data_IF_505015438621
#
_entry.id   IF_505015438621
#
_cell.length_a   1.000
_cell.length_b   1.000
_cell.length_c   1.000
_cell.angle_alpha   90.00
_cell.angle_beta   90.00
_cell.angle_gamma   90.00
#
_symmetry.space_group_name_H-M   'P 1'
#
loop_
_entity.id
_entity.type
_entity.pdbx_description
1 polymer ?
#
# COMPACT_ATOMS: atom_id res chain seq x y z
N UNK A 1 8.49 26.36 -14.67
CA UNK A 1 8.06 25.36 -13.57
C UNK A 1 7.82 24.16 -14.38
N UNK A 2 8.05 22.98 -13.69
CA UNK A 2 8.52 21.89 -14.62
C UNK A 2 7.20 21.03 -15.21
N UNK A 3 5.87 21.75 -14.44
CA UNK A 3 4.49 20.74 -15.09
C UNK A 3 4.27 19.33 -14.41
N UNK A 4 5.45 19.13 -13.61
CA UNK A 4 5.18 17.75 -12.84
C UNK A 4 4.17 17.18 -12.66
N UNK A 5 3.38 18.13 -11.66
CA UNK A 5 2.24 17.70 -11.12
C UNK A 5 1.06 17.77 -11.85
N UNK A 6 0.18 16.51 -10.93
CA UNK A 6 -1.37 16.33 -11.95
C UNK A 6 -1.86 17.25 -11.27
N UNK A 7 -2.91 18.40 -12.31
CA UNK A 7 -3.73 19.08 -12.09
C UNK A 7 -4.80 19.07 -11.00
N UNK A 8 -4.95 19.84 -9.88
CA UNK A 8 -5.35 19.68 -8.84
C UNK A 8 -5.05 19.54 -7.07
N UNK A 9 -5.54 19.28 -5.99
CA UNK A 9 -5.01 19.17 -5.17
C UNK A 9 -5.96 17.80 -4.87
N UNK A 10 -5.35 16.51 -4.56
CA UNK A 10 -6.19 15.30 -3.80
C UNK A 10 -5.99 15.71 -2.29
N UNK A 11 -8.13 16.08 -2.04
CA UNK A 11 -8.16 16.17 -0.21
C UNK A 11 -8.82 15.14 0.08
N UNK A 12 -8.77 13.85 -0.28
CA UNK A 12 -9.33 12.37 -0.03
C UNK A 12 -8.84 12.37 1.48
N UNK A 13 -7.73 12.95 2.16
CA UNK A 13 -7.24 12.92 3.78
C UNK A 13 -7.89 14.16 4.41
N UNK A 14 -8.65 14.24 5.13
CA UNK A 14 -9.11 15.81 5.65
C UNK A 14 -7.92 16.71 6.51
N UNK A 15 -7.95 17.59 5.90
CA UNK A 15 -6.55 18.96 6.74
C UNK A 15 -5.18 18.69 5.75
N UNK A 16 -5.30 17.71 5.21
CA UNK A 16 -4.01 17.45 4.29
C UNK A 16 -4.51 17.91 2.61
N UNK A 17 -3.81 18.80 1.86
CA UNK A 17 -3.43 18.53 0.63
C UNK A 17 -2.41 18.13 -0.01
N UNK A 18 -2.52 17.07 -0.42
CA UNK A 18 -2.02 15.76 -1.42
C UNK A 18 -1.46 16.39 -3.02
N UNK A 19 -0.13 16.99 -3.07
CA UNK A 19 0.44 17.54 -4.24
C UNK A 19 0.89 15.78 -5.40
N UNK A 20 0.15 15.10 -6.00
CA UNK A 20 0.35 13.71 -6.95
C UNK A 20 1.86 14.36 -8.16
N UNK A 21 2.57 13.91 -7.75
CA UNK A 21 3.14 13.49 -9.23
C UNK A 21 2.60 12.98 -10.25
N UNK A 22 2.84 13.85 -11.54
CA UNK A 22 2.45 12.52 -12.98
C UNK A 22 3.32 11.78 -13.28
N UNK A 23 3.52 10.80 -12.88
CA UNK A 23 4.35 9.53 -13.26
C UNK A 23 3.92 9.09 -15.03
N UNK A 24 3.08 9.70 -15.89
CA UNK A 24 3.05 9.73 -17.23
C UNK A 24 4.07 10.76 -18.11
N UNK A 25 4.26 11.86 -16.92
CA UNK A 25 5.89 12.58 -17.59
C UNK A 25 7.06 11.32 -17.54
N UNK A 26 7.65 11.53 -18.63
CA UNK A 26 8.78 10.51 -18.06
C UNK A 26 9.96 10.57 -17.67
N UNK A 27 10.22 11.80 -16.93
CA UNK A 27 11.32 12.22 -16.39
C UNK A 27 11.03 12.47 -14.61
N UNK A 28 9.98 12.32 -14.61
CA UNK A 28 8.69 12.02 -13.16
C UNK A 28 9.12 10.45 -12.89
N UNK A 29 8.49 9.86 -13.82
CA UNK A 29 8.38 8.02 -13.73
C UNK A 29 9.94 7.39 -13.09
N UNK A 30 10.71 7.98 -14.28
CA UNK A 30 12.14 8.14 -14.10
C UNK A 30 12.80 8.13 -12.72
N UNK A 31 12.55 9.59 -12.20
CA UNK A 31 12.85 10.16 -11.10
C UNK A 31 12.76 8.87 -9.93
N UNK A 32 11.10 8.53 -9.94
CA UNK A 32 10.79 7.89 -8.94
C UNK A 32 11.33 6.35 -8.51
N UNK A 33 11.76 5.49 -9.80
CA UNK A 33 12.40 4.41 -10.03
C UNK A 33 14.31 4.50 -9.58
N UNK A 34 14.43 5.66 -10.23
CA UNK A 34 16.02 5.72 -9.67
C UNK A 34 15.88 5.80 -8.32
N UNK A 35 15.40 6.52 -7.69
CA UNK A 35 15.24 6.78 -6.46
C UNK A 35 14.87 5.63 -5.66
N UNK A 36 14.32 4.80 -6.26
CA UNK A 36 13.71 3.47 -5.55
C UNK A 36 15.10 2.41 -5.70
N UNK A 37 16.04 2.20 -6.76
CA UNK A 37 16.88 1.46 -7.47
C UNK A 37 18.22 2.04 -6.46
N UNK A 38 18.26 3.89 -6.16
CA UNK A 38 19.06 3.99 -5.44
C UNK A 38 19.33 3.42 -3.27
N UNK A 39 18.03 3.58 -3.51
CA UNK A 39 17.78 3.49 -1.92
C UNK A 39 18.01 1.80 -1.81
N UNK A 40 17.45 0.66 -2.77
CA UNK A 40 17.73 -0.69 -2.00
C UNK A 40 18.97 -0.76 -2.63
N UNK A 41 20.09 -0.30 -3.27
CA UNK A 41 21.53 -0.13 -3.37
C UNK A 41 22.10 0.17 -2.24
N UNK A 42 21.49 0.93 -1.51
CA UNK A 42 22.66 1.80 0.13
C UNK A 42 22.01 1.06 1.17
N UNK A 43 20.83 0.20 1.04
CA UNK A 43 20.42 -0.54 1.86
C UNK A 43 20.21 -1.95 1.84
N UNK A 44 21.30 -2.73 1.05
CA UNK A 44 21.22 -3.63 0.32
C UNK A 44 20.73 -5.60 0.86
N UNK A 45 20.96 -5.15 2.69
CA UNK A 45 20.01 -5.80 3.49
C UNK A 45 18.08 -5.35 3.89
N UNK A 46 17.64 -4.41 3.39
CA UNK A 46 16.32 -5.19 3.82
C UNK A 46 15.84 -5.84 2.75
N UNK A 47 14.40 -6.26 3.70
CA UNK A 47 14.04 -7.31 3.07
C UNK A 47 13.16 -7.18 1.57
N UNK A 48 12.36 -6.15 2.40
CA UNK A 48 11.19 -5.30 1.16
C UNK A 48 11.15 -4.03 1.15
N UNK A 49 10.86 -3.15 -0.23
CA UNK A 49 10.22 -1.79 0.24
C UNK A 49 8.56 -2.45 -0.38
N UNK A 50 7.92 -1.61 1.08
CA UNK A 50 6.07 -1.47 0.97
C UNK A 50 5.94 -0.04 0.51
N UNK A 51 5.00 0.06 -0.35
CA UNK A 51 4.08 0.80 -0.74
C UNK A 51 2.75 1.18 -0.09
N UNK A 52 2.24 2.49 0.30
CA UNK A 52 0.70 2.79 0.58
C UNK A 52 -0.29 2.93 -0.74
N UNK A 53 -1.23 3.16 -0.34
CA UNK A 53 -2.83 3.20 -1.07
C UNK A 53 -2.05 4.71 -1.96
N UNK A 54 -1.30 5.56 -1.48
CA UNK A 54 -0.35 7.11 -1.78
C UNK A 54 -0.19 6.25 -3.23
N UNK A 55 0.28 5.49 -3.50
CA UNK A 55 0.83 4.46 -4.99
C UNK A 55 -0.47 4.19 -6.05
N UNK A 56 -1.34 5.52 -5.72
CA UNK A 56 -2.30 5.48 -6.99
C UNK A 56 -2.53 7.09 -7.50
N UNK A 57 -3.65 7.46 -8.37
CA UNK A 57 -4.08 8.16 -8.61
C UNK A 57 -5.71 8.45 -7.99
N UNK A 58 -5.92 9.11 -7.39
CA UNK A 58 -7.52 9.19 -6.58
C UNK A 58 -8.58 9.62 -7.38
N UNK A 59 -9.74 8.92 -7.56
CA UNK A 59 -10.48 9.48 -8.32
C UNK A 59 -11.43 10.58 -8.29
N UNK A 60 -10.95 11.16 -7.28
CA UNK A 60 -11.82 12.66 -7.22
C UNK A 60 -10.53 14.18 -7.83
N UNK A 61 -9.62 12.85 -8.85
CA UNK A 61 -8.60 14.04 -9.58
C UNK A 61 -9.57 15.00 -10.43
N UNK A 62 -8.96 15.77 -10.89
CA UNK A 62 -10.19 16.58 -11.48
C UNK A 62 -9.51 15.91 -13.00
N UNK A 63 -10.86 16.11 -13.69
CA UNK A 63 -10.80 15.61 -15.32
C UNK A 63 -10.79 14.18 -15.40
N UNK A 64 -11.42 13.55 -14.32
CA UNK A 64 -11.70 11.93 -14.58
C UNK A 64 -10.94 11.14 -15.55
N UNK A 65 -9.68 11.49 -15.97
CA UNK A 65 -9.09 10.72 -16.56
C UNK A 65 -8.54 9.41 -16.22
N UNK A 66 -8.61 7.95 -16.62
CA UNK A 66 -8.49 6.76 -16.16
C UNK A 66 -7.08 6.29 -16.61
N UNK A 67 -5.79 6.89 -15.64
CA UNK A 67 -4.76 6.53 -15.41
C UNK A 67 -4.17 5.00 -15.39
N UNK A 68 -4.47 3.73 -15.41
CA UNK A 68 -4.43 2.45 -14.83
C UNK A 68 -3.37 2.10 -15.93
N UNK A 69 -3.49 2.06 -16.52
CA UNK A 69 -2.63 1.58 -17.74
C UNK A 69 -1.24 2.50 -17.88
N UNK A 70 -1.29 3.77 -17.19
CA UNK A 70 0.08 4.61 -17.21
C UNK A 70 0.81 4.10 -16.13
N UNK A 71 0.33 3.99 -14.78
CA UNK A 71 0.15 3.66 -13.38
C UNK A 71 0.73 2.52 -13.82
N UNK A 72 0.23 1.63 -14.24
CA UNK A 72 0.76 -0.21 -14.21
C UNK A 72 2.21 0.17 -14.92
N UNK A 73 1.97 0.36 -16.09
CA UNK A 73 3.64 0.69 -16.58
C UNK A 73 4.60 1.40 -16.00
N UNK A 74 4.34 2.61 -14.98
CA UNK A 74 5.24 2.78 -14.43
C UNK A 74 5.86 2.09 -13.40
N UNK A 75 4.96 1.34 -12.40
CA UNK A 75 5.33 0.50 -11.26
C UNK A 75 5.83 -1.12 -11.52
N UNK A 76 5.28 -1.67 -13.03
CA UNK A 76 6.18 -2.76 -13.36
C UNK A 76 8.25 -2.11 -14.13
N UNK A 77 7.93 -0.93 -14.51
CA UNK A 77 9.24 -0.01 -14.47
C UNK A 77 10.35 -0.17 -13.08
N UNK A 78 9.47 0.50 -12.15
CA UNK A 78 9.75 0.76 -10.89
C UNK A 78 10.74 -0.56 -10.15
N UNK A 79 9.37 -1.88 -10.15
CA UNK A 79 9.74 -3.02 -9.61
C UNK A 79 10.85 -3.54 -10.59
N UNK A 80 11.41 -3.65 -11.71
CA UNK A 80 12.27 -3.78 -12.92
C UNK A 80 13.59 -3.47 -12.06
N UNK A 81 13.37 -2.13 -12.01
CA UNK A 81 14.65 -1.43 -11.61
C UNK A 81 15.34 -1.90 -10.59
N UNK A 82 14.13 -1.87 -9.23
CA UNK A 82 14.47 -2.30 -7.81
C UNK A 82 15.26 -3.75 -8.36
N UNK A 83 14.58 -4.28 -9.07
CA UNK A 83 15.19 -5.95 -8.82
C UNK A 83 16.92 -5.88 -9.55
N UNK A 84 16.93 -5.35 -10.63
CA UNK A 84 17.91 -5.17 -11.24
C UNK A 84 18.82 -4.45 -10.27
N UNK A 85 18.75 -3.60 -9.60
CA UNK A 85 19.34 -3.18 -8.50
C UNK A 85 19.65 -4.04 -7.01
N UNK A 86 18.42 -4.65 -6.79
CA UNK A 86 18.61 -5.70 -5.69
C UNK A 86 17.43 -6.82 -6.07
N UNK A 87 18.15 -7.94 -6.52
CA UNK A 87 16.86 -8.99 -6.82
C UNK A 87 16.72 -9.67 -5.60
N UNK A 88 17.08 -9.22 -4.41
CA UNK A 88 16.53 -9.59 -3.27
C UNK A 88 15.28 -9.13 -2.32
N UNK A 89 15.66 -8.11 -2.65
CA UNK A 89 14.27 -7.12 -1.97
C UNK A 89 12.58 -7.18 -3.19
N UNK A 90 11.83 -7.42 -1.86
CA UNK A 90 10.55 -7.41 -1.81
C UNK A 90 9.75 -6.55 -2.14
N UNK A 91 8.80 -6.12 -3.12
CA UNK A 91 7.79 -5.06 -3.50
C UNK A 91 6.95 -5.69 -3.04
N UNK A 92 6.77 -4.72 -1.87
CA UNK A 92 4.82 -5.53 -0.83
C UNK A 92 4.75 -4.18 -1.56
N UNK A 93 3.08 -4.05 -1.20
CA UNK A 93 2.02 -3.10 -1.47
C UNK A 93 1.01 -3.21 0.25
N UNK A 94 0.59 -1.68 0.54
CA UNK A 94 -0.31 -1.87 1.08
C UNK A 94 -1.53 -1.27 1.00
N UNK A 95 -2.29 -2.07 0.32
CA UNK A 95 -3.98 -1.28 -0.56
C UNK A 95 -5.10 -1.79 -0.76
N UNK A 96 -5.91 -1.12 -0.53
CA UNK A 96 -7.33 -1.73 -0.69
C UNK A 96 -7.92 -2.93 -1.82
N UNK A 97 -8.36 -3.34 -1.31
CA UNK A 97 -8.71 -4.80 -2.12
C UNK A 97 -8.95 -4.60 -3.79
N UNK A 98 -8.26 -5.41 -4.38
CA UNK A 98 -8.59 -5.16 -6.30
C UNK A 98 -9.74 -4.38 -6.85
N UNK A 99 -10.92 -4.15 -6.22
CA UNK A 99 -12.12 -4.11 -6.50
C UNK A 99 -12.01 -2.35 -6.48
N UNK A 100 -11.35 -2.00 -5.18
CA UNK A 100 -11.59 -0.33 -4.44
C UNK A 100 -10.51 0.28 -4.78
N UNK A 101 -9.34 -0.75 -5.05
CA UNK A 101 -7.57 0.02 -5.57
C UNK A 101 -7.95 0.37 -7.19
N UNK A 102 -8.83 -0.20 -8.11
CA UNK A 102 -9.05 -0.02 -9.35
C UNK A 102 -9.90 1.22 -9.61
N UNK A 103 -10.91 0.84 -8.85
CA UNK A 103 -12.15 1.67 -8.86
C UNK A 103 -11.51 3.33 -8.26
N UNK A 104 -11.55 3.37 -7.04
CA UNK A 104 -10.65 4.65 -6.34
C UNK A 104 -9.31 5.13 -6.57
N UNK A 105 -8.11 4.52 -7.12
CA UNK A 105 -6.87 4.69 -6.90
C UNK A 105 -6.39 4.93 -8.55
N UNK A 106 -7.13 4.19 -9.40
CA UNK A 106 -6.54 3.82 -10.70
C UNK A 106 -5.27 2.42 -10.55
N UNK A 107 -5.52 2.38 -9.09
CA UNK A 107 -4.38 1.20 -9.08
C UNK A 107 -4.96 -0.24 -9.35
N UNK A 108 -4.45 -0.65 -10.40
CA UNK A 108 -4.65 -2.03 -11.27
C UNK A 108 -3.80 -3.25 -10.20
N UNK A 109 -3.42 -3.23 -9.42
CA UNK A 109 -2.19 -4.01 -8.77
C UNK A 109 -2.20 -5.32 -9.02
N UNK A 110 -3.10 -6.07 -9.59
CA UNK A 110 -3.32 -7.09 -9.80
C UNK A 110 -1.87 -7.48 -10.68
N UNK A 111 -2.22 -6.58 -11.80
CA UNK A 111 -1.43 -6.54 -12.84
C UNK A 111 0.08 -5.80 -12.85
N UNK A 112 0.60 -5.67 -11.54
CA UNK A 112 2.17 -5.19 -11.58
C UNK A 112 2.97 -5.54 -11.08
N UNK A 113 2.77 -7.06 -11.31
CA UNK A 113 3.88 -7.99 -10.75
C UNK A 113 4.66 -7.37 -9.18
N UNK A 114 3.81 -7.52 -8.55
CA UNK A 114 4.08 -7.33 -7.04
C UNK A 114 4.70 -8.67 -6.02
N UNK A 115 5.37 -8.58 -5.39
CA UNK A 115 5.68 -9.69 -4.34
C UNK A 115 4.56 -10.14 -3.56
N UNK A 116 4.20 -9.42 -2.86
CA UNK A 116 3.09 -9.33 -1.69
C UNK A 116 1.95 -7.97 -1.78
N UNK A 117 1.03 -8.36 -1.27
CA UNK A 117 0.25 -7.21 -0.60
C UNK A 117 -0.68 -7.49 0.63
N UNK A 118 -1.18 -6.84 1.27
CA UNK A 118 -1.53 -6.75 2.85
C UNK A 118 -3.05 -5.90 2.02
N UNK A 119 -4.12 -6.01 2.42
CA UNK A 119 -5.07 -5.49 2.47
C UNK A 119 -5.55 -4.66 3.46
N UNK A 120 -6.02 -3.49 3.07
CA UNK A 120 -6.36 -2.76 4.02
C UNK A 120 -7.95 -2.89 4.50
N UNK A 121 -8.14 -3.15 5.80
CA UNK A 121 -9.66 -3.43 6.46
C UNK A 121 -9.87 -2.24 7.35
N UNK A 122 -9.85 -1.02 7.26
CA UNK A 122 -9.58 -0.06 7.90
C UNK A 122 -11.39 0.21 8.57
N UNK A 123 -11.96 0.11 7.88
CA UNK A 123 -13.87 0.29 7.79
C UNK A 123 -14.44 -1.06 8.39
N UNK A 124 -15.02 -0.67 9.71
CA UNK A 124 -15.85 -1.61 10.40
C UNK A 124 -17.10 -2.28 9.62
N UNK A 125 -17.83 -1.53 8.84
CA UNK A 125 -19.17 -1.60 8.64
C UNK A 125 -19.19 -3.05 7.48
N UNK A 126 -17.75 -3.07 6.64
CA UNK A 126 -17.62 -4.30 5.29
C UNK A 126 -16.10 -5.35 5.66
N UNK A 127 -15.88 -5.23 6.76
CA UNK A 127 -14.75 -6.22 7.61
C UNK A 127 -14.76 -7.02 7.11
N UNK A 128 -16.24 -8.45 7.29
CA UNK A 128 -16.53 -9.24 6.73
C UNK A 128 -16.39 -9.55 5.47
N UNK A 129 -16.70 -8.48 4.57
CA UNK A 129 -16.53 -8.69 2.84
C UNK A 129 -15.08 -8.08 2.74
N UNK A 130 -14.41 -7.48 3.16
CA UNK A 130 -12.93 -7.53 3.14
C UNK A 130 -12.26 -8.62 3.26
N UNK A 131 -12.67 -9.11 4.17
CA UNK A 131 -12.01 -10.57 4.56
C UNK A 131 -11.81 -11.78 3.94
N UNK A 132 -12.91 -11.67 2.93
CA UNK A 132 -13.01 -12.61 1.82
C UNK A 132 -12.24 -12.52 1.12
N UNK A 133 -11.34 -11.30 0.28
CA UNK A 133 -10.11 -10.41 0.13
C UNK A 133 -8.81 -11.41 0.73
N UNK A 134 -8.76 -10.67 1.57
CA UNK A 134 -7.59 -11.27 2.76
C UNK A 134 -7.27 -12.60 2.27
N UNK A 135 -8.07 -13.59 2.27
CA UNK A 135 -7.71 -15.17 2.36
C UNK A 135 -7.19 -15.41 1.19
N UNK A 136 -7.29 -14.72 0.09
CA UNK A 136 -7.09 -15.36 -1.13
C UNK A 136 -5.80 -14.13 -1.50
N UNK A 137 -4.63 -14.00 -0.37
CA UNK A 137 -3.85 -13.01 -0.47
C UNK A 137 -3.36 -12.69 0.93
N UNK A 138 -1.85 -12.07 0.63
CA UNK A 138 -0.49 -11.89 1.48
C UNK A 138 -1.01 -11.95 3.31
N UNK A 139 -1.86 -10.65 3.44
CA UNK A 139 -2.35 -10.75 4.79
C UNK A 139 -3.30 -9.45 4.70
N UNK A 140 -3.50 -9.26 5.68
CA UNK A 140 -4.68 -7.52 6.26
C UNK A 140 -3.35 -6.83 6.81
N UNK A 141 -3.98 -5.66 6.29
CA UNK A 141 -3.58 -4.28 6.98
C UNK A 141 -4.71 -3.63 7.64
N UNK A 142 -4.37 -4.07 9.07
CA UNK A 142 -5.22 -3.23 10.67
C UNK A 142 -4.60 -2.16 10.98
N UNK A 143 -6.03 -1.02 11.92
CA UNK A 143 -5.36 -0.22 12.97
C UNK A 143 -5.78 -0.83 14.50
N UNK A 144 -5.49 0.38 15.36
CA UNK A 144 -5.98 -0.18 16.61
C UNK A 144 -7.64 -0.16 16.73
N UNK A 145 -8.02 0.27 15.73
CA UNK A 145 -9.66 0.32 15.66
C UNK A 145 -10.42 -1.13 15.21
N UNK A 146 -9.53 -2.02 15.05
CA UNK A 146 -9.70 -3.36 14.70
C UNK A 146 -9.00 -4.44 15.71
N UNK A 147 -9.04 -4.26 16.92
CA UNK A 147 -8.19 -5.07 18.01
C UNK A 147 -9.20 -5.50 18.75
N UNK A 148 -10.81 -5.57 17.93
CA UNK A 148 -11.94 -6.34 18.86
C UNK A 148 -11.92 -7.60 17.98
N UNK A 149 -11.15 -7.71 17.17
CA UNK A 149 -11.12 -8.83 15.68
C UNK A 149 -9.38 -9.66 16.01
N UNK A 150 -9.15 -9.11 16.31
CA UNK A 150 -7.56 -9.20 16.27
C UNK A 150 -7.27 -10.75 17.15
N UNK A 151 -8.15 -11.38 17.75
CA UNK A 151 -8.20 -12.72 18.31
C UNK A 151 -8.71 -13.66 17.37
N UNK A 152 -9.72 -13.16 16.54
CA UNK A 152 -10.20 -14.02 15.22
C UNK A 152 -9.12 -14.20 14.13
N UNK A 153 -8.60 -12.84 13.43
CA UNK A 153 -7.62 -12.97 13.15
C UNK A 153 -6.44 -13.75 13.01
N UNK A 154 -5.53 -13.62 14.31
CA UNK A 154 -4.56 -14.50 14.59
C UNK A 154 -4.96 -15.56 14.64
N UNK A 155 -6.10 -16.13 14.93
CA UNK A 155 -6.76 -17.99 14.91
C UNK A 155 -6.92 -18.07 13.54
N UNK A 156 -7.23 -17.43 12.64
CA UNK A 156 -7.48 -18.24 11.25
C UNK A 156 -6.40 -18.39 10.53
N UNK A 157 -6.41 -19.86 10.45
CA UNK A 157 -5.21 -20.22 9.38
C UNK A 157 -5.46 -19.77 7.92
N UNK A 158 -6.38 -19.38 7.52
CA UNK A 158 -6.49 -18.60 6.30
C UNK A 158 -6.09 -17.16 6.32
N UNK A 159 -5.70 -16.49 7.43
CA UNK A 159 -4.98 -15.26 7.59
C UNK A 159 -3.81 -15.21 7.60
N UNK A 160 -2.59 -15.55 6.57
CA UNK A 160 -1.01 -15.77 6.72
C UNK A 160 -0.35 -14.59 7.62
N UNK A 161 -0.33 -13.11 7.25
CA UNK A 161 0.09 -12.14 8.30
C UNK A 161 -0.79 -11.27 8.10
N UNK A 162 -0.57 -9.89 9.37
CA UNK A 162 -0.96 -9.30 9.74
C UNK A 162 0.03 -8.17 9.85
N UNK A 163 -0.52 -6.73 8.96
CA UNK A 163 0.22 -5.66 8.99
C UNK A 163 -0.68 -4.72 10.26
N UNK A 164 0.18 -3.75 11.37
CA UNK A 164 -0.32 -2.83 12.09
C UNK A 164 -0.18 -1.71 12.18
N UNK A 165 -1.13 -0.82 11.59
CA UNK A 165 -0.58 0.68 10.97
C UNK A 165 -0.97 1.47 12.44
N UNK A 166 -0.08 2.33 13.02
CA UNK A 166 -0.72 2.65 14.68
C UNK A 166 -1.00 3.98 14.73
N UNK A 167 -2.66 4.49 14.65
CA UNK A 167 -3.11 5.74 14.65
C UNK A 167 -2.48 6.64 15.25
N UNK A 168 -2.33 5.94 16.36
CA UNK A 168 -2.08 6.43 17.91
C UNK A 168 -0.19 7.59 17.94
N UNK A 169 0.35 7.15 16.96
CA UNK A 169 1.82 7.35 16.52
C UNK A 169 2.60 7.00 17.34
N UNK A 170 2.14 6.03 18.03
CA UNK A 170 3.37 5.36 19.52
C UNK A 170 3.23 3.85 19.15
N UNK A 171 4.01 3.28 18.02
CA UNK A 171 4.30 2.02 17.65
C UNK A 171 4.40 0.99 18.91
N UNK A 172 5.42 1.51 19.73
CA UNK A 172 5.75 0.31 20.64
C UNK A 172 4.89 0.37 21.81
N UNK A 173 3.66 1.40 22.64
CA UNK A 173 2.85 1.04 23.08
C UNK A 173 1.50 -0.23 22.13
N UNK A 174 1.79 0.44 20.99
CA UNK A 174 0.91 -0.43 19.72
C UNK A 174 1.09 -2.28 20.14
N UNK A 175 2.32 -2.19 20.17
CA UNK A 175 2.78 -3.39 19.97
C UNK A 175 2.88 -3.96 21.00
N UNK A 176 3.22 -3.56 22.56
CA UNK A 176 2.49 -3.99 23.68
C UNK A 176 1.23 -4.49 23.62
N UNK A 177 0.07 -3.71 23.42
CA UNK A 177 -1.01 -4.13 23.40
C UNK A 177 -1.52 -5.37 22.09
N UNK A 178 -0.83 -5.80 21.43
CA UNK A 178 -0.94 -6.31 20.07
C UNK A 178 -0.31 -8.06 20.88
N UNK A 179 0.97 -7.68 21.53
CA UNK A 179 1.58 -8.70 22.77
C UNK A 179 0.44 -9.26 23.83
N UNK A 180 0.13 -8.13 24.28
CA UNK A 180 -0.67 -8.47 25.45
C UNK A 180 -1.93 -9.05 24.97
N UNK A 181 -2.96 -8.75 23.81
CA UNK A 181 -4.02 -9.17 23.17
C UNK A 181 -3.59 -10.78 22.50
N UNK A 182 -2.56 -11.04 22.45
CA UNK A 182 -2.52 -12.72 21.58
C UNK A 182 -1.80 -13.26 22.42
N UNK A 183 -1.07 -12.88 23.65
CA UNK A 183 -0.21 -14.09 25.01
C UNK A 183 -0.82 -14.42 25.93
N UNK A 184 -1.95 -13.40 26.27
CA UNK A 184 -2.41 -13.34 27.82
C UNK A 184 -3.73 -14.41 27.30
N UNK A 185 -4.09 -15.73 26.59
CA UNK A 185 -4.95 -16.08 26.33
C UNK A 185 -4.78 -17.52 26.05
N UNK A 186 -3.68 -17.59 25.55
CA UNK A 186 -2.83 -19.23 26.36
C UNK A 186 -2.36 -19.92 27.45
#
# INVERSE_FOLDING_TARGET
ERKWIVTGVDRTHPGVEHYVLDVGIPEVAEYFSQILAEFVKKYPSIDAVQWDDYLGYHAELPGKIDRSAQLTNFVQKMITAMKQANPKVSFDICHHNPYWAKRYFAADWQTWDIDRVFIQVYGRENFDKELAYVKQHDGIAITERQFEQLEGLVNDPQIENILIFPLSGKPEEIAAKVHQLTTNKQ
#
